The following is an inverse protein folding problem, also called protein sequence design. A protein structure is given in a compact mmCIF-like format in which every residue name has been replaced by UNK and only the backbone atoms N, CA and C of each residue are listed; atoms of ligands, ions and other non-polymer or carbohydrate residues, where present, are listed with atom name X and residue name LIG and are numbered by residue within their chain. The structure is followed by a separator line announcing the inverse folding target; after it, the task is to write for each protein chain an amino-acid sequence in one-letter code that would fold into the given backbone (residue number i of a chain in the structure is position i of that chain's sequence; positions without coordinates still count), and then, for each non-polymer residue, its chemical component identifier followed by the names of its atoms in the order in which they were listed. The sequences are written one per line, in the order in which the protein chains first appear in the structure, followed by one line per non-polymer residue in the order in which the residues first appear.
data_IF_509009272916
#
_entry.id   IF_509009272916
#
_cell.length_a   1.000
_cell.length_b   1.000
_cell.length_c   1.000
_cell.angle_alpha   90.00
_cell.angle_beta   90.00
_cell.angle_gamma   90.00
#
_symmetry.space_group_name_H-M   'P 1'
#
loop_
_entity.id
_entity.type
_entity.pdbx_description
1 polymer ?
#
# COMPACT_ATOMS: atom_id res chain seq x y z
N UNK A 1 11.84 2.68 -7.96
CA UNK A 1 11.17 2.36 -7.93
C UNK A 1 11.12 0.62 -7.14
N UNK A 2 10.34 0.52 -5.38
CA UNK A 2 9.96 -1.06 -5.07
C UNK A 2 9.07 -1.41 -6.02
N UNK A 3 9.01 -2.65 -6.75
CA UNK A 3 8.54 -3.76 -7.14
C UNK A 3 8.37 -4.59 -6.56
N UNK A 4 7.32 -5.39 -6.17
CA UNK A 4 7.52 -6.64 -5.74
C UNK A 4 7.56 -7.89 -6.76
N UNK A 5 8.28 -8.63 -6.11
CA UNK A 5 8.32 -9.95 -7.12
C UNK A 5 7.51 -11.39 -6.63
N UNK A 6 6.45 -11.38 -7.43
CA UNK A 6 5.45 -12.40 -6.77
C UNK A 6 6.54 -13.71 -6.76
N UNK A 7 7.58 -14.37 -7.74
CA UNK A 7 7.97 -15.74 -8.07
C UNK A 7 9.23 -15.10 -8.29
N UNK A 8 10.25 -15.20 -7.30
CA UNK A 8 11.38 -14.56 -7.22
C UNK A 8 12.46 -15.99 -7.37
N UNK A 9 13.32 -16.12 -8.09
CA UNK A 9 13.87 -17.43 -8.53
C UNK A 9 15.26 -17.67 -7.77
N UNK A 10 15.81 -18.47 -7.34
CA UNK A 10 16.63 -18.99 -6.50
C UNK A 10 17.77 -18.16 -6.75
N UNK A 11 18.44 -17.90 -7.90
CA UNK A 11 19.40 -16.92 -8.01
C UNK A 11 19.87 -15.73 -7.48
N UNK A 12 18.04 -15.29 -7.88
CA UNK A 12 18.18 -13.59 -7.89
C UNK A 12 18.30 -13.33 -6.16
N UNK A 13 17.65 -14.48 -5.50
CA UNK A 13 17.96 -14.23 -3.70
C UNK A 13 18.78 -14.14 -3.61
N UNK A 14 19.76 -15.35 -4.05
CA UNK A 14 21.32 -15.51 -3.78
C UNK A 14 22.05 -14.59 -4.32
N UNK A 15 21.75 -13.67 -5.36
CA UNK A 15 22.40 -12.28 -5.53
C UNK A 15 21.99 -10.91 -4.99
N UNK A 16 21.21 -11.13 -4.18
CA UNK A 16 20.61 -9.96 -3.47
C UNK A 16 19.65 -8.77 -4.30
N UNK A 17 19.58 -9.55 -5.20
CA UNK A 17 18.80 -8.67 -6.12
C UNK A 17 17.54 -8.24 -5.78
N UNK A 18 16.64 -9.48 -5.05
CA UNK A 18 15.29 -9.50 -4.63
C UNK A 18 15.59 -9.68 -2.94
N UNK A 19 14.87 -8.86 -2.17
CA UNK A 19 14.71 -8.54 -0.97
C UNK A 19 13.55 -9.80 -0.36
N UNK A 20 13.86 -10.48 0.72
CA UNK A 20 12.37 -11.09 1.46
C UNK A 20 12.08 -10.17 2.43
N UNK A 21 11.03 -10.19 2.49
CA UNK A 21 10.19 -9.13 3.37
C UNK A 21 9.38 -9.53 4.14
N UNK A 22 8.72 -9.40 5.03
CA UNK A 22 7.64 -9.72 6.43
C UNK A 22 7.11 -8.61 6.94
N UNK A 23 5.85 -8.49 7.05
CA UNK A 23 5.10 -7.60 7.55
C UNK A 23 3.96 -8.62 8.63
N UNK A 24 3.38 -8.64 9.35
CA UNK A 24 2.35 -8.84 9.96
C UNK A 24 1.54 -7.73 10.32
N UNK A 25 0.07 -8.42 9.82
CA UNK A 25 -0.85 -7.02 10.09
C UNK A 25 -1.94 -8.00 11.23
N UNK A 26 -2.72 -7.12 11.44
CA UNK A 26 -4.06 -7.16 12.01
C UNK A 26 -4.86 -6.21 11.40
N UNK A 27 -6.27 -6.59 11.34
CA UNK A 27 -7.00 -5.14 11.29
C UNK A 27 -8.14 -5.02 12.58
N UNK A 28 -8.11 -3.73 12.92
CA UNK A 28 -8.13 -3.38 14.31
C UNK A 28 -9.94 -2.76 13.91
N UNK A 29 -9.72 -2.24 12.66
CA UNK A 29 -11.85 -2.26 12.41
C UNK A 29 -11.51 -1.87 10.77
N UNK A 30 -13.02 -2.10 10.27
CA UNK A 30 -13.24 -1.86 8.71
C UNK A 30 -14.43 -1.05 8.67
N UNK A 31 -15.10 0.13 7.78
CA UNK A 31 -16.05 0.40 7.44
C UNK A 31 -15.86 1.06 6.52
N UNK A 32 -16.92 1.45 5.52
CA UNK A 32 -17.18 1.90 3.71
C UNK A 32 -15.58 1.67 3.02
N UNK A 33 -14.88 0.51 3.09
CA UNK A 33 -14.61 0.25 2.14
C UNK A 33 -12.95 0.44 2.35
N UNK A 34 -13.11 0.57 3.68
CA UNK A 34 -11.78 1.42 4.49
C UNK A 34 -11.37 0.59 5.73
N UNK A 35 -10.42 0.15 5.97
CA UNK A 35 -9.55 -0.29 6.99
C UNK A 35 -8.42 0.44 8.08
N UNK A 36 -8.69 0.21 9.70
CA UNK A 36 -8.23 0.52 10.20
C UNK A 36 -6.79 -0.87 10.31
N UNK A 37 -5.50 -1.06 9.96
CA UNK A 37 -4.90 -1.94 10.15
C UNK A 37 -3.18 -1.40 11.15
N UNK A 38 -3.45 -2.14 11.66
CA UNK A 38 -2.01 -2.61 12.83
C UNK A 38 -1.14 -3.34 11.83
N UNK A 39 0.49 -2.57 11.75
CA UNK A 39 1.10 -3.65 10.68
C UNK A 39 2.52 -3.59 12.22
N UNK A 40 3.30 -4.96 11.60
CA UNK A 40 4.15 -5.08 12.45
C UNK A 40 5.12 -5.64 11.45
N UNK A 41 6.44 -4.83 11.12
CA UNK A 41 7.64 -5.39 9.96
C UNK A 41 8.42 -5.79 10.66
N UNK A 42 8.67 -7.36 10.52
CA UNK A 42 9.88 -8.15 11.13
C UNK A 42 10.94 -8.10 9.78
N UNK A 43 10.91 -7.22 8.91
CA UNK A 43 12.13 -6.60 8.34
C UNK A 43 11.81 -5.41 7.79
N UNK A 44 13.11 -4.43 8.38
CA UNK A 44 12.81 -3.36 7.29
C UNK A 44 14.03 -2.86 6.38
N UNK A 45 13.23 -2.86 5.57
CA UNK A 45 13.37 -2.07 3.70
C UNK A 45 12.20 -0.71 3.92
N UNK A 46 13.17 0.22 2.96
CA UNK A 46 11.84 1.11 2.55
C UNK A 46 11.07 0.64 1.76
N UNK A 47 9.94 1.16 2.07
CA UNK A 47 8.22 1.49 1.21
C UNK A 47 8.13 -0.18 1.25
N UNK A 48 8.30 -0.68 2.42
CA UNK A 48 7.72 -2.19 2.19
C UNK A 48 6.25 -2.09 2.94
N UNK A 49 6.04 -1.48 4.09
CA UNK A 49 4.95 -1.35 4.71
C UNK A 49 3.62 -0.59 3.26
N UNK A 50 3.82 0.49 2.81
CA UNK A 50 2.88 0.59 1.53
C UNK A 50 2.84 -0.29 0.55
N UNK A 51 3.91 -1.04 0.07
CA UNK A 51 3.97 -2.10 -1.23
C UNK A 51 3.47 -3.13 -0.40
N UNK A 52 3.20 -3.85 0.69
CA UNK A 52 2.44 -5.05 1.05
C UNK A 52 1.55 -4.79 1.33
N UNK A 53 0.65 -3.38 1.41
CA UNK A 53 -0.72 -3.31 1.45
C UNK A 53 -1.13 -2.97 0.35
N UNK A 54 -0.58 -2.57 -0.48
CA UNK A 54 -0.70 -2.39 -2.07
C UNK A 54 -1.30 -3.86 -2.36
N UNK A 55 -0.16 -4.69 -2.20
CA UNK A 55 -0.31 -6.44 -2.72
C UNK A 55 -2.03 -7.07 -1.68
N UNK A 56 -1.91 -6.28 -0.72
CA UNK A 56 -3.35 -6.85 -0.37
C UNK A 56 -4.61 -6.18 -0.97
N UNK A 57 -4.47 -5.65 -2.22
CA UNK A 57 -5.26 -4.24 -2.51
C UNK A 57 -5.93 -3.29 -1.81
N UNK A 58 -5.29 -3.10 -0.94
CA UNK A 58 -5.94 -2.01 0.46
C UNK A 58 -4.71 -1.06 0.72
N UNK A 59 -4.46 -0.09 -0.82
CA UNK A 59 -3.25 1.44 -0.36
C UNK A 59 -3.30 1.65 0.81
N UNK A 60 -2.10 2.05 1.33
CA UNK A 60 -2.87 3.25 2.76
C UNK A 60 -3.30 4.99 1.82
N UNK A 61 -3.83 5.29 3.09
CA UNK A 61 -4.62 6.58 2.74
C UNK A 61 -3.54 7.58 2.34
N UNK A 62 -3.06 8.30 1.27
CA UNK A 62 -2.14 9.65 0.64
C UNK A 62 -0.86 8.74 0.15
N UNK A 63 -1.07 7.75 -0.19
CA UNK A 63 0.33 6.39 -0.93
C UNK A 63 -0.29 7.17 -2.42
N UNK A 64 0.34 8.29 -3.00
CA UNK A 64 0.22 8.16 -3.93
C UNK A 64 1.62 7.82 -4.95
N UNK A 65 2.11 7.30 -4.67
CA UNK A 65 2.90 6.12 -5.14
C UNK A 65 3.03 4.82 -5.97
N UNK A 66 2.33 4.57 -4.81
CA UNK A 66 1.76 2.49 -5.33
C UNK A 66 0.39 2.61 -5.40
N UNK A 67 -0.52 3.00 -4.94
CA UNK A 67 -2.06 2.85 -5.10
C UNK A 67 -2.82 2.85 -5.93
N UNK A 68 -1.47 3.36 -7.30
CA UNK A 68 -2.12 3.35 -8.94
C UNK A 68 -2.36 1.89 -9.46
N UNK A 69 -1.52 1.40 -8.63
CA UNK A 69 -1.47 -0.42 -9.07
C UNK A 69 -2.23 -1.03 -8.63
N UNK A 70 -3.46 -0.77 -7.79
CA UNK A 70 -4.62 -1.33 -7.25
C UNK A 70 -5.71 -0.65 -8.42
N UNK A 71 -6.16 -1.04 -9.36
CA UNK A 71 -7.25 -0.67 -10.35
C UNK A 71 -8.71 -1.74 -10.08
N UNK A 72 -9.50 -1.37 -10.47
CA UNK A 72 -11.05 -1.79 -10.34
C UNK A 72 -11.67 -2.37 -11.19
N UNK A 73 -12.11 -3.39 -11.37
CA UNK A 73 -13.50 -4.18 -12.39
C UNK A 73 -14.40 -4.41 -12.43
N UNK A 74 -15.63 -3.42 -12.53
CA UNK A 74 -16.55 -3.75 -11.94
C UNK A 74 -16.71 -4.06 -10.24
N UNK A 75 -16.36 -2.80 -9.82
CA UNK A 75 -16.34 -2.75 -8.43
C UNK A 75 -14.88 -3.51 -7.70
N UNK A 76 -14.68 -4.62 -8.02
CA UNK A 76 -13.75 -5.44 -8.01
C UNK A 76 -12.07 -4.94 -7.05
N UNK A 77 -11.28 -4.93 -6.75
CA UNK A 77 -10.19 -4.28 -6.66
C UNK A 77 -8.89 -5.28 -7.43
N UNK A 78 -8.48 -4.70 -8.30
CA UNK A 78 -7.34 -6.16 -8.62
C UNK A 78 -5.78 -5.68 -8.81
N UNK A 79 -4.14 -6.45 -8.84
CA UNK A 79 -3.06 -5.21 -8.61
C UNK A 79 -3.18 -5.45 -10.50
N UNK A 80 -2.26 -4.82 -10.80
CA UNK A 80 -1.56 -3.55 -12.15
C UNK A 80 -0.56 -4.07 -12.14
N UNK A 81 0.13 -4.91 -13.43
CA UNK A 81 1.33 -4.48 -13.24
C UNK A 81 2.31 -3.60 -13.30
N UNK A 82 3.20 -3.39 -12.87
CA UNK A 82 4.39 -2.57 -12.87
C UNK A 82 5.03 -1.87 -13.74
N UNK A 83 4.86 -2.62 -14.84
CA UNK A 83 5.45 -2.25 -16.06
C UNK A 83 4.25 -1.51 -16.86
N UNK A 84 3.43 -1.33 -16.21
CA UNK A 84 1.96 -0.65 -17.30
C UNK A 84 1.49 0.28 -16.42
N UNK A 85 2.10 0.52 -15.11
CA UNK A 85 1.27 1.13 -14.49
C UNK A 85 2.18 2.74 -14.18
N UNK A 86 1.74 3.57 -14.83
CA UNK A 86 2.66 5.18 -14.16
C UNK A 86 1.98 5.48 -13.08
N UNK A 87 3.19 6.37 -12.01
CA UNK A 87 2.63 6.38 -10.66
C UNK A 87 1.92 7.49 -11.15
N UNK A 88 0.70 7.84 -10.33
CA UNK A 88 -0.25 8.92 -10.59
C UNK A 88 -0.96 9.18 -9.16
N UNK A 89 -1.64 10.00 -8.85
CA UNK A 89 -2.19 10.17 -7.42
C UNK A 89 -3.06 8.77 -7.44
N UNK A 90 -3.20 9.07 -5.97
CA UNK A 90 -4.29 8.49 -5.16
C UNK A 90 -5.53 8.84 -6.00
N UNK A 91 -6.71 7.83 -6.12
CA UNK A 91 -7.78 7.81 -6.51
C UNK A 91 -8.88 7.24 -5.26
N UNK A 92 -9.79 8.04 -4.91
CA UNK A 92 -10.93 7.52 -3.97
C UNK A 92 -11.35 7.56 -4.52
N UNK A 93 -13.19 6.91 -4.24
CA UNK A 93 -14.46 6.79 -4.53
C UNK A 93 -14.86 8.12 -3.78
N UNK A 94 -16.02 8.66 -4.86
CA UNK A 94 -16.93 9.95 -4.36
C UNK A 94 -17.60 9.84 -3.03
N UNK A 95 -17.88 8.30 -2.84
CA UNK A 95 -18.35 8.25 -1.32
C UNK A 95 -17.39 8.64 -0.01
N UNK A 96 -15.97 8.22 -0.46
CA UNK A 96 -15.04 8.24 0.59
C UNK A 96 -14.92 9.70 0.54
N UNK A 97 -14.31 10.23 -0.14
CA UNK A 97 -14.23 11.54 -0.40
C UNK A 97 -14.86 12.49 0.23
N UNK A 98 -16.28 12.33 -0.31
CA UNK A 98 -17.50 13.14 0.79
C UNK A 98 -17.20 12.72 2.11
N UNK A 99 -17.49 11.34 2.93
CA UNK A 99 -16.99 11.16 3.84
C UNK A 99 -15.56 11.97 4.67
N UNK A 100 -14.56 11.91 4.10
CA UNK A 100 -13.36 13.02 4.60
C UNK A 100 -13.53 14.11 4.43
N UNK A 101 -14.52 14.67 3.73
CA UNK A 101 -14.64 16.10 3.23
C UNK A 101 -13.92 16.43 2.85
N UNK A 102 -12.78 15.82 1.49
CA UNK A 102 -11.80 16.33 0.50
C UNK A 102 -12.35 16.77 -0.77
N UNK A 103 -11.71 17.62 -1.50
CA UNK A 103 -11.91 17.57 -2.84
C UNK A 103 -10.80 17.22 -3.74
N UNK A 104 -10.80 16.88 -4.93
CA UNK A 104 -9.43 16.43 -5.72
C UNK A 104 -8.18 17.15 -5.43
N UNK A 105 -7.76 18.38 -5.28
CA UNK A 105 -7.41 19.17 -5.04
C UNK A 105 -6.33 18.78 -3.59
N UNK A 106 -7.62 18.76 -2.74
CA UNK A 106 -6.87 18.43 -1.55
C UNK A 106 -6.37 17.08 -1.18
N UNK A 107 -6.90 15.92 -1.74
CA UNK A 107 -6.42 14.74 -2.39
C UNK A 107 -5.03 14.72 -2.80
N UNK A 108 -4.46 15.51 -3.58
CA UNK A 108 -3.02 15.37 -3.89
C UNK A 108 -2.17 15.90 -3.13
N UNK A 109 -2.52 16.73 -2.17
CA UNK A 109 -1.70 16.90 -0.79
C UNK A 109 -1.99 15.94 0.34
N UNK A 110 -2.66 15.17 0.20
CA UNK A 110 -2.85 14.31 1.22
C UNK A 110 -1.41 13.17 2.30
N UNK A 111 -1.32 13.57 3.15
CA UNK A 111 0.08 13.19 3.74
C UNK A 111 -0.10 11.43 3.82
N UNK A 112 0.46 10.94 3.72
CA UNK A 112 0.54 9.18 4.31
C UNK A 112 0.11 8.84 5.08
N UNK A 113 -0.77 8.15 5.14
CA UNK A 113 -1.74 8.16 6.65
C UNK A 113 -1.02 6.28 7.45
N UNK A 114 0.19 6.82 7.40
CA UNK A 114 1.22 5.47 8.36
C UNK A 114 1.35 5.88 9.30
N UNK A 115 1.50 5.63 10.46
CA UNK A 115 1.58 5.94 12.39
C UNK A 115 2.52 5.14 12.58
N UNK A 116 3.66 5.37 13.42
CA UNK A 116 4.62 5.11 14.12
C UNK A 116 3.54 4.60 15.60
N UNK A 117 3.15 3.96 15.85
CA UNK A 117 2.11 3.75 16.84
C UNK A 117 3.03 3.62 18.37
N UNK A 118 4.02 2.30 18.28
CA UNK A 118 4.76 1.48 19.18
C UNK A 118 5.99 0.97 18.76
N UNK A 119 7.24 1.28 19.95
CA UNK A 119 8.41 0.34 19.55
C UNK A 119 8.67 0.61 20.78
N UNK A 120 8.72 -0.98 20.96
CA UNK A 120 9.35 -1.77 22.20
C UNK A 120 11.06 -1.33 21.90
N UNK A 121 11.74 -1.10 23.16
CA UNK A 121 13.10 -1.45 23.43
C UNK A 121 13.19 -1.96 24.10
N UNK A 122 14.55 -2.77 24.29
CA UNK A 122 14.72 -4.40 25.23
C UNK A 122 15.19 -3.75 26.50
#
# INVERSE_FOLDING_TARGET
QVVPVLTPGRYSLARKEVKNTLTRYRVLGAAGGCALVQLQPKTAFPEQLPVHLTLLLCPVLGDHRHSSRVGRVLGVPFLLPPESTPTRTQVLDEELLGRLGLSPQQLQRLPLHLHLQQLELP
#
